data_IF_134796080674
#
_entry.id   IF_134796080674
#
_cell.length_a   1.000
_cell.length_b   1.000
_cell.length_c   1.000
_cell.angle_alpha   90.00
_cell.angle_beta   90.00
_cell.angle_gamma   90.00
#
_symmetry.space_group_name_H-M   'P 1'
#
loop_
_entity.id
_entity.type
_entity.pdbx_description
1 polymer ?
#
# COMPACT_ATOMS: atom_id res chain seq x y z
N UNK A 1 6.64 -21.48 -0.98
CA UNK A 1 6.46 -20.69 -1.81
C UNK A 1 5.55 -19.49 -1.26
N UNK A 2 5.90 -18.90 -0.34
CA UNK A 2 5.08 -18.07 0.15
C UNK A 2 4.71 -16.71 -0.45
N UNK A 3 3.80 -16.35 -0.97
CA UNK A 3 3.66 -15.13 -1.31
C UNK A 3 2.77 -14.14 -0.41
N UNK A 4 3.60 -12.78 0.52
CA UNK A 4 3.18 -12.13 1.40
C UNK A 4 2.47 -10.74 0.54
N UNK A 5 1.50 -10.67 0.55
CA UNK A 5 0.58 -9.46 0.37
C UNK A 5 0.08 -8.51 1.36
N UNK A 6 0.28 -7.19 1.34
CA UNK A 6 -0.25 -6.58 2.11
C UNK A 6 -1.64 -5.70 1.14
N UNK A 7 -2.65 -6.47 0.96
CA UNK A 7 -3.34 -6.27 0.35
C UNK A 7 -4.79 -5.59 0.35
N UNK A 8 -5.10 -5.11 2.14
CA UNK A 8 -6.32 -4.75 2.79
C UNK A 8 -6.82 -3.42 2.18
N UNK A 9 -5.99 -2.59 1.75
CA UNK A 9 -6.39 -1.60 0.32
C UNK A 9 -5.92 -0.98 -0.71
N UNK A 10 -6.42 -0.51 -1.41
CA UNK A 10 -6.15 -0.11 -2.69
C UNK A 10 -6.30 0.98 -3.60
N UNK A 11 -6.20 1.13 -4.56
CA UNK A 11 -6.31 2.95 -5.01
C UNK A 11 -8.13 2.80 -5.54
N UNK A 12 -8.17 1.70 -6.02
CA UNK A 12 -9.85 1.58 -6.35
C UNK A 12 -10.75 1.26 -5.10
N UNK A 13 -10.59 1.60 -3.75
CA UNK A 13 -11.52 1.73 -2.74
C UNK A 13 -11.31 2.94 -2.65
N UNK A 14 -12.22 3.33 -1.40
CA UNK A 14 -12.45 4.74 -0.94
C UNK A 14 -12.97 4.42 1.08
N UNK A 15 -12.38 5.05 1.67
CA UNK A 15 -13.18 4.76 3.08
C UNK A 15 -13.46 5.94 3.84
N UNK A 16 -14.86 6.14 4.15
CA UNK A 16 -15.10 7.57 4.55
C UNK A 16 -14.39 7.63 6.01
N UNK A 17 -13.73 9.23 6.04
CA UNK A 17 -13.26 9.77 7.50
C UNK A 17 -14.24 9.81 8.21
N UNK A 18 -15.23 9.56 8.72
CA UNK A 18 -16.48 9.59 9.90
C UNK A 18 -17.15 8.35 9.95
N UNK A 19 -17.55 8.49 9.11
CA UNK A 19 -18.49 6.57 9.64
C UNK A 19 -17.46 4.83 9.22
N UNK A 20 -15.99 5.19 8.34
CA UNK A 20 -15.10 4.13 7.98
C UNK A 20 -16.02 3.45 6.77
N UNK A 21 -17.03 3.84 6.79
CA UNK A 21 -17.42 3.19 5.34
C UNK A 21 -16.45 2.77 4.23
N UNK A 22 -16.39 1.64 3.54
CA UNK A 22 -15.09 1.22 2.63
C UNK A 22 -16.25 1.02 1.81
N UNK A 23 -15.82 1.49 0.35
CA UNK A 23 -16.42 0.84 -0.95
C UNK A 23 -15.41 0.66 -1.95
N UNK A 24 -15.87 -0.16 -2.96
CA UNK A 24 -15.02 -0.08 -4.11
C UNK A 24 -15.57 1.24 -5.24
N UNK A 25 -14.77 1.84 -5.34
CA UNK A 25 -15.02 3.35 -6.78
C UNK A 25 -13.89 2.99 -7.82
N UNK A 26 -14.75 2.31 -9.06
CA UNK A 26 -13.76 2.43 -10.13
C UNK A 26 -14.22 3.83 -11.34
N UNK A 27 -14.90 5.21 -10.78
CA UNK A 27 -15.99 6.18 -11.74
C UNK A 27 -14.34 6.78 -12.33
N UNK A 28 -14.80 7.01 -13.59
CA UNK A 28 -13.67 8.34 -14.23
C UNK A 28 -14.31 9.32 -14.67
N UNK A 29 -13.99 10.33 -14.13
CA UNK A 29 -13.64 10.88 -13.08
C UNK A 29 -14.02 10.38 -11.50
N UNK A 30 -13.90 10.40 -10.16
CA UNK A 30 -14.47 9.43 -9.09
C UNK A 30 -15.38 10.66 -8.78
N UNK A 31 -15.36 11.64 -9.59
CA UNK A 31 -16.24 12.85 -9.29
C UNK A 31 -16.22 14.25 -9.96
N UNK A 32 -17.08 15.03 -10.35
CA UNK A 32 -16.59 15.99 -11.50
C UNK A 32 -15.66 17.37 -10.88
N UNK A 33 -15.81 17.57 -9.90
CA UNK A 33 -14.48 18.16 -9.53
C UNK A 33 -13.29 17.67 -9.92
N UNK A 34 -13.03 16.69 -10.11
CA UNK A 34 -11.33 16.38 -10.36
C UNK A 34 -11.59 16.05 -12.18
N UNK A 35 -12.27 16.14 -12.61
CA UNK A 35 -12.77 15.81 -14.30
C UNK A 35 -11.38 17.09 -14.48
N UNK A 36 -10.42 16.18 -15.78
CA UNK A 36 -8.75 17.05 -16.22
C UNK A 36 -7.92 17.56 -15.35
N UNK A 37 -8.34 16.92 -13.97
CA UNK A 37 -6.95 17.15 -12.88
C UNK A 37 -5.76 15.68 -12.59
N UNK A 38 -5.17 16.41 -12.04
CA UNK A 38 -3.98 15.07 -11.59
C UNK A 38 -2.23 15.27 -12.84
N UNK A 39 -2.64 15.61 -13.74
CA UNK A 39 -1.18 16.10 -14.53
C UNK A 39 -0.45 16.21 -13.56
N UNK A 40 0.67 15.68 -13.90
CA UNK A 40 1.95 16.04 -13.74
C UNK A 40 2.43 17.38 -13.88
N UNK A 41 3.02 18.08 -12.54
CA UNK A 41 3.12 19.26 -12.43
C UNK A 41 2.62 20.33 -13.20
N UNK A 42 1.63 20.50 -13.15
CA UNK A 42 -0.10 21.35 -13.17
C UNK A 42 -0.54 21.17 -11.64
N UNK A 43 -0.21 22.59 -11.28
CA UNK A 43 -1.42 22.82 -10.20
C UNK A 43 -2.27 23.47 -10.64
N UNK A 44 -4.10 23.08 -10.89
CA UNK A 44 -5.02 23.51 -10.90
C UNK A 44 -5.56 24.42 -9.94
N UNK A 45 -6.34 25.36 -9.71
CA UNK A 45 -7.41 25.98 -8.58
C UNK A 45 -7.60 25.01 -7.82
N UNK A 46 -7.61 25.39 -6.81
CA UNK A 46 -7.88 24.70 -5.54
C UNK A 46 -9.37 24.11 -5.36
N UNK A 47 -9.54 23.18 -5.25
CA UNK A 47 -11.11 22.45 -5.11
C UNK A 47 -11.61 22.58 -3.37
N UNK A 48 -12.97 22.97 -3.38
CA UNK A 48 -13.22 23.50 -2.17
C UNK A 48 -13.73 21.74 -1.60
N UNK A 49 -13.83 21.52 -0.57
CA UNK A 49 -13.34 20.12 0.34
C UNK A 49 -14.96 19.60 -0.33
N UNK A 50 -15.96 20.46 -0.11
CA UNK A 50 -17.38 20.47 -0.48
C UNK A 50 -17.91 19.41 -1.68
N UNK A 51 -16.98 19.84 -2.68
CA UNK A 51 -16.81 19.08 -4.15
C UNK A 51 -15.72 18.11 -4.24
N UNK A 52 -15.08 17.43 -3.28
CA UNK A 52 -14.60 16.18 -3.35
C UNK A 52 -15.44 15.14 -3.18
N UNK A 53 -14.92 14.09 -3.42
CA UNK A 53 -15.76 12.64 -3.27
C UNK A 53 -16.33 12.75 -2.02
N UNK A 54 -17.07 11.94 -1.71
CA UNK A 54 -18.60 12.01 -0.73
C UNK A 54 -19.09 10.93 -0.54
N UNK A 55 -18.74 10.35 0.36
CA UNK A 55 -19.89 9.22 1.64
C UNK A 55 -20.91 8.80 1.31
N UNK A 56 -21.17 7.66 0.04
CA UNK A 56 -22.70 7.08 0.06
C UNK A 56 -23.52 7.14 1.27
N UNK A 57 -22.91 6.85 2.76
CA UNK A 57 -23.74 6.92 3.91
C UNK A 57 -23.93 7.85 4.42
N UNK A 58 -22.52 8.90 4.38
CA UNK A 58 -23.13 9.82 5.69
C UNK A 58 -22.99 11.31 4.91
N UNK A 59 -22.60 11.37 3.73
CA UNK A 59 -21.99 12.53 2.57
C UNK A 59 -20.81 13.21 3.87
N UNK A 60 -19.98 12.16 4.24
CA UNK A 60 -18.75 12.87 4.89
C UNK A 60 -17.42 12.80 3.82
N UNK A 61 -16.58 13.52 3.75
CA UNK A 61 -15.23 12.80 2.88
C UNK A 61 -15.30 12.08 2.97
N UNK A 62 -14.64 11.79 1.62
CA UNK A 62 -13.89 9.90 1.39
C UNK A 62 -12.36 10.19 1.21
N UNK A 63 -11.78 8.81 1.96
CA UNK A 63 -9.93 9.32 1.37
C UNK A 63 -10.12 7.98 0.50
N UNK A 64 -8.76 7.67 -0.42
CA UNK A 64 -8.64 6.40 -0.77
C UNK A 64 -8.17 5.54 0.38
N UNK A 65 -8.63 4.27 0.11
CA UNK A 65 -8.40 3.57 0.91
C UNK A 65 -7.00 2.55 0.95
N UNK A 66 -6.34 3.67 1.06
CA UNK A 66 -4.72 3.11 1.57
C UNK A 66 -4.28 3.17 2.53
N UNK A 67 -2.85 2.35 2.89
CA UNK A 67 -2.33 3.13 3.87
C UNK A 67 -1.65 4.32 3.52
N UNK A 68 -1.41 5.48 4.40
CA UNK A 68 -0.65 6.62 4.71
C UNK A 68 0.39 6.36 4.99
N UNK A 69 1.73 7.11 4.55
CA UNK A 69 3.08 7.13 6.11
C UNK A 69 2.53 7.37 7.50
N UNK A 70 3.10 6.67 7.96
CA UNK A 70 2.38 7.19 9.48
C UNK A 70 1.38 6.43 10.07
N UNK A 71 0.73 5.84 8.88
CA UNK A 71 -0.32 5.00 9.68
C UNK A 71 0.32 3.31 9.74
N UNK A 72 -0.72 2.79 10.78
CA UNK A 72 -0.13 1.32 10.76
C UNK A 72 -0.71 0.20 9.75
N UNK A 73 -0.26 -0.84 9.55
CA UNK A 73 -0.82 -1.46 8.63
C UNK A 73 -1.51 -2.18 9.54
N UNK A 74 -2.62 -3.31 9.19
CA UNK A 74 -3.94 -3.75 9.93
C UNK A 74 -2.81 -5.19 10.79
N UNK A 75 -3.64 -4.80 11.83
CA UNK A 75 -2.72 -6.50 13.04
C UNK A 75 -2.96 -7.80 12.02
N UNK A 76 -4.01 -8.04 11.38
CA UNK A 76 -4.64 -9.36 11.14
C UNK A 76 -3.85 -9.67 8.93
N UNK A 77 -3.21 -8.49 8.78
CA UNK A 77 -2.35 -8.54 8.15
C UNK A 77 -0.79 -8.60 8.85
N UNK A 78 -0.41 -8.07 9.60
CA UNK A 78 1.13 -8.58 9.61
C UNK A 78 0.79 -9.75 10.32
N UNK A 79 0.07 -10.43 11.24
CA UNK A 79 -0.08 -11.65 11.22
C UNK A 79 -0.31 -12.55 10.49
N UNK A 80 -0.73 -12.51 9.03
CA UNK A 80 -0.79 -13.72 7.86
C UNK A 80 1.06 -13.34 7.59
N UNK A 81 1.10 -12.40 7.66
CA UNK A 81 2.39 -11.89 7.07
C UNK A 81 3.60 -12.56 7.83
N UNK A 82 3.41 -12.77 8.73
CA UNK A 82 4.40 -13.68 10.04
C UNK A 82 4.33 -15.18 9.71
N UNK A 83 2.78 -15.65 9.69
CA UNK A 83 2.73 -17.13 9.32
C UNK A 83 3.25 -17.57 7.87
N UNK A 84 2.93 -16.92 6.97
CA UNK A 84 3.63 -16.44 5.77
C UNK A 84 5.06 -16.86 5.32
N UNK A 85 6.14 -16.14 6.78
CA UNK A 85 7.23 -15.94 6.64
C UNK A 85 7.86 -17.46 7.31
N UNK A 86 6.99 -18.09 8.55
CA UNK A 86 7.45 -19.28 9.16
C UNK A 86 7.55 -20.45 8.38
N UNK A 87 6.39 -20.26 7.29
CA UNK A 87 6.50 -21.36 6.35
C UNK A 87 7.27 -21.14 4.82
N UNK A 88 7.92 -19.92 5.25
CA UNK A 88 8.67 -19.86 3.73
C UNK A 88 10.01 -20.51 3.84
N UNK A 89 10.38 -21.11 2.69
CA UNK A 89 11.72 -21.84 1.92
C UNK A 89 12.69 -21.13 0.96
N UNK A 90 11.98 -19.96 0.41
CA UNK A 90 12.34 -19.20 -0.21
C UNK A 90 12.02 -17.96 -0.13
N UNK A 91 12.66 -16.60 -0.31
CA UNK A 91 12.23 -15.39 -0.18
C UNK A 91 11.98 -14.80 -1.52
N UNK A 92 11.65 -13.69 -2.26
CA UNK A 92 11.72 -13.28 -3.26
C UNK A 92 11.54 -11.73 -3.11
N UNK A 93 13.05 -10.99 -3.07
CA UNK A 93 12.44 -9.10 -2.86
C UNK A 93 12.46 -8.59 -4.69
N UNK A 94 11.30 -8.03 -5.23
CA UNK A 94 11.40 -7.88 -6.24
C UNK A 94 10.56 -6.15 -6.35
N UNK A 95 11.70 -5.49 -7.43
CA UNK A 95 10.79 -4.40 -7.89
C UNK A 95 11.02 -3.33 -6.15
N UNK A 96 11.68 -3.48 -5.59
CA UNK A 96 11.48 -2.25 -4.22
C UNK A 96 12.63 -1.51 -4.00
N UNK A 97 12.42 -0.55 -3.63
CA UNK A 97 13.81 0.38 -3.17
C UNK A 97 14.79 -0.28 -1.67
N UNK A 98 13.28 -1.37 -1.12
CA UNK A 98 13.72 -1.73 0.36
C UNK A 98 13.85 -0.19 1.18
N UNK A 99 13.16 -0.10 1.27
CA UNK A 99 13.61 1.16 2.87
C UNK A 99 12.51 1.73 3.52
N UNK A 100 11.24 1.27 2.96
CA UNK A 100 9.59 1.46 3.82
C UNK A 100 9.59 0.68 4.40
N UNK A 101 9.85 1.15 5.77
CA UNK A 101 8.88 0.02 6.70
C UNK A 101 7.35 0.29 7.15
N UNK A 102 6.88 -1.37 7.29
CA UNK A 102 7.73 -2.80 8.19
C UNK A 102 8.02 -3.64 6.66
N UNK A 103 7.51 -3.39 5.75
CA UNK A 103 8.01 -4.25 4.37
C UNK A 103 10.07 -4.73 4.23
N UNK A 104 10.57 -3.66 3.97
CA UNK A 104 11.50 -3.61 4.00
C UNK A 104 12.82 -4.09 5.12
N UNK A 105 11.73 -4.70 6.24
CA UNK A 105 12.19 -5.09 7.16
C UNK A 105 12.01 -7.07 7.39
N UNK A 106 11.32 -7.62 6.28
CA UNK A 106 11.01 -8.97 6.19
C UNK A 106 12.04 -9.66 5.52
N UNK A 107 13.07 -9.30 4.56
CA UNK A 107 14.20 -10.04 3.65
C UNK A 107 15.57 -10.43 4.69
N UNK A 108 15.64 -8.99 5.82
CA UNK A 108 16.27 -9.53 7.12
C UNK A 108 16.47 -10.50 7.93
N UNK A 109 14.82 -10.61 8.22
CA UNK A 109 13.96 -11.65 9.13
C UNK A 109 14.13 -13.12 8.83
N UNK A 110 14.04 -12.95 7.20
CA UNK A 110 13.76 -14.47 6.57
C UNK A 110 15.61 -14.85 6.40
N UNK A 111 16.38 -13.81 6.07
CA UNK A 111 17.72 -14.41 5.71
C UNK A 111 18.27 -14.93 7.24
N UNK A 112 17.29 -14.13 8.32
CA UNK A 112 18.38 -14.76 9.63
C UNK A 112 17.42 -16.02 10.11
N UNK A 113 16.53 -16.47 9.59
CA UNK A 113 16.24 -17.66 9.72
C UNK A 113 17.38 -18.49 8.92
N UNK A 114 18.17 -18.93 8.03
CA UNK A 114 18.79 -19.46 6.99
C UNK A 114 18.15 -19.65 5.59
N UNK A 115 16.53 -19.25 5.84
CA UNK A 115 15.98 -19.35 4.15
C UNK A 115 16.80 -18.25 3.22
N UNK A 116 17.02 -18.61 1.91
CA UNK A 116 17.71 -18.03 0.67
C UNK A 116 16.59 -17.21 0.48
N UNK A 117 17.51 -15.70 -0.02
CA UNK A 117 16.60 -14.41 -0.06
C UNK A 117 17.03 -14.20 -1.76
N UNK A 118 16.52 -14.15 -2.75
CA UNK A 118 16.97 -13.82 -3.84
C UNK A 118 16.49 -12.28 -4.04
N UNK A 119 17.20 -10.70 -4.72
CA UNK A 119 16.27 -9.98 -5.08
C UNK A 119 16.44 -9.71 -5.99
N UNK A 120 15.54 -9.30 -7.11
CA UNK A 120 15.45 -8.87 -8.49
C UNK A 120 14.68 -7.61 -8.91
N UNK A 121 16.05 -6.96 -8.80
CA UNK A 121 15.98 -4.90 -9.07
C UNK A 121 17.27 -4.85 -9.76
N UNK A 122 16.73 -3.73 -10.48
CA UNK A 122 17.55 -3.15 -11.47
C UNK A 122 18.83 -2.02 -11.08
N UNK A 123 18.53 -1.92 -9.33
CA UNK A 123 19.98 -0.88 -8.51
C UNK A 123 19.72 -1.94 -7.77
N UNK A 124 20.71 -2.02 -6.29
CA UNK A 124 21.18 -2.12 -5.37
C UNK A 124 20.15 -1.59 -4.61
N UNK A 125 19.86 -2.22 -3.60
CA UNK A 125 19.34 -1.64 -2.10
C UNK A 125 19.96 -2.11 -1.11
N UNK A 126 19.45 -1.76 0.01
CA UNK A 126 19.94 -2.11 1.26
C UNK A 126 19.42 -3.56 1.80
N UNK A 127 19.19 -3.87 0.76
CA UNK A 127 18.71 -5.77 1.29
C UNK A 127 19.90 -6.48 0.03
N UNK A 128 20.51 -5.34 -0.80
CA UNK A 128 21.07 -6.87 -1.51
C UNK A 128 22.48 -7.19 -0.63
N UNK A 129 22.95 -6.81 0.61
CA UNK A 129 23.75 -7.35 1.52
C UNK A 129 23.47 -8.57 2.09
N UNK A 130 22.24 -8.86 2.24
CA UNK A 130 21.75 -10.34 2.86
C UNK A 130 21.11 -11.10 1.62
N UNK A 131 21.58 -10.90 0.71
CA UNK A 131 20.57 -11.72 -1.01
C UNK A 131 21.72 -12.88 -0.96
N UNK A 132 21.58 -14.10 -1.21
CA UNK A 132 22.48 -15.28 -1.32
C UNK A 132 21.92 -15.64 -2.66
#
# INVERSE_FOLDING_TARGET
>A
MAAVTFSKGNLFTTRCTSCGFIEENNDSPICEALRNRGLPHENGPEIAVTDLPNCHQCRSLVRPHVVWFGEPLWPDVLKKIDEEIGRCDLFLVVGTSAIVYPAAGYASIVAAHGIPVAEINIEKTPSTSIST
#
